data_IF_503246975840
#
_entry.id   IF_503246975840
#
_cell.length_a   1.000
_cell.length_b   1.000
_cell.length_c   1.000
_cell.angle_alpha   90.00
_cell.angle_beta   90.00
_cell.angle_gamma   90.00
#
_symmetry.space_group_name_H-M   'P 1'
#
loop_
_entity.id
_entity.type
_entity.pdbx_description
1 polymer ?
#
# COMPACT_ATOMS: atom_id res chain seq x y z
N UNK A 1 2.77 -26.88 8.06
CA UNK A 1 1.08 -26.68 7.59
C UNK A 1 0.65 -25.58 8.27
N UNK A 2 1.17 -24.53 8.52
CA UNK A 2 0.35 -23.16 8.71
C UNK A 2 0.34 -22.18 7.45
N UNK A 3 0.50 -23.02 6.11
CA UNK A 3 0.80 -22.17 5.15
C UNK A 3 -0.84 -21.61 4.63
N UNK A 4 -1.64 -22.72 4.72
CA UNK A 4 -3.44 -22.55 4.32
C UNK A 4 -3.78 -21.51 5.03
N UNK A 5 -3.74 -20.53 6.43
CA UNK A 5 -4.83 -20.05 6.75
C UNK A 5 -3.73 -18.82 6.21
N UNK A 6 -2.29 -18.55 6.04
CA UNK A 6 -1.63 -17.57 5.89
C UNK A 6 -2.05 -17.14 4.17
N UNK A 7 -1.90 -18.28 3.38
CA UNK A 7 -2.47 -18.00 1.97
C UNK A 7 -3.98 -17.65 1.94
N UNK A 8 -4.87 -17.90 2.57
CA UNK A 8 -6.15 -17.54 3.02
C UNK A 8 -6.02 -15.78 2.73
N UNK A 9 -5.58 -15.45 4.05
CA UNK A 9 -5.42 -14.23 4.26
C UNK A 9 -4.27 -13.19 3.03
N UNK A 10 -3.74 -14.02 2.60
CA UNK A 10 -3.15 -12.78 1.58
C UNK A 10 -3.45 -13.31 0.68
N UNK A 11 -4.73 -14.02 -0.23
CA UNK A 11 -5.54 -13.85 -1.13
C UNK A 11 -6.78 -13.07 -1.00
N UNK A 12 -7.31 -13.08 0.41
CA UNK A 12 -8.41 -12.06 0.74
C UNK A 12 -7.47 -10.12 0.32
N UNK A 13 -6.22 -10.23 0.81
CA UNK A 13 -5.65 -8.96 0.66
C UNK A 13 -5.26 -8.74 -0.55
N UNK A 14 -5.09 -9.41 -1.12
CA UNK A 14 -5.04 -9.25 -3.05
C UNK A 14 -5.95 -8.87 -3.80
N UNK A 15 -7.13 -9.78 -3.08
CA UNK A 15 -8.65 -9.35 -4.09
C UNK A 15 -8.77 -8.05 -3.29
N UNK A 16 -8.51 -7.62 -2.07
CA UNK A 16 -9.27 -6.56 -1.72
C UNK A 16 -8.25 -5.05 -2.72
N UNK A 17 -7.51 -5.24 -2.81
CA UNK A 17 -6.41 -4.59 -3.40
C UNK A 17 -6.71 -3.93 -4.61
N UNK A 18 -7.56 -5.13 -5.64
CA UNK A 18 -8.12 -5.44 -7.13
C UNK A 18 -9.37 -4.45 -6.93
N UNK A 19 -10.59 -4.33 -5.79
CA UNK A 19 -11.57 -3.67 -5.60
C UNK A 19 -11.22 -2.54 -5.36
N UNK A 20 -10.34 -2.84 -4.18
CA UNK A 20 -9.84 -0.83 -3.88
C UNK A 20 -9.26 0.17 -5.47
N UNK A 21 -8.42 -0.93 -6.48
CA UNK A 21 -7.72 -0.11 -7.83
C UNK A 21 -9.27 0.18 -7.80
N UNK A 22 -10.23 -0.19 -8.22
CA UNK A 22 -11.43 -0.18 -9.47
C UNK A 22 -12.50 0.85 -8.39
N UNK A 23 -13.48 0.42 -6.92
CA UNK A 23 -14.26 1.30 -6.27
C UNK A 23 -13.67 2.07 -5.25
N UNK A 24 -12.66 1.45 -4.86
CA UNK A 24 -12.68 2.78 -3.60
C UNK A 24 -12.68 1.94 -2.39
N UNK A 25 -12.82 2.67 -1.63
CA UNK A 25 -12.98 1.88 0.11
C UNK A 25 -14.16 1.39 0.35
N UNK A 26 -15.32 2.43 -0.37
CA UNK A 26 -17.00 1.60 0.28
C UNK A 26 -17.12 0.25 -0.72
N UNK A 27 -16.28 -0.09 -1.69
CA UNK A 27 -16.50 -1.14 -2.49
C UNK A 27 -16.01 -2.55 -1.36
N UNK A 28 -15.37 -1.98 -0.74
CA UNK A 28 -14.71 -2.56 0.65
C UNK A 28 -15.15 -3.61 1.41
N UNK A 29 -15.65 -4.86 1.34
CA UNK A 29 -16.33 -5.72 2.15
C UNK A 29 -15.93 -6.74 2.88
N UNK A 30 -15.72 -7.26 3.82
CA UNK A 30 -15.18 -8.79 4.02
C UNK A 30 -16.31 -9.93 3.24
N UNK A 31 -17.28 -9.97 3.72
CA UNK A 31 -18.10 -10.83 3.04
C UNK A 31 -18.18 -10.92 1.37
N UNK A 32 -17.82 -9.90 0.73
CA UNK A 32 -18.36 -9.44 -0.50
C UNK A 32 -17.13 -10.12 -1.56
N UNK A 33 -15.84 -9.53 -0.23
CA UNK A 33 -14.34 -10.33 -0.88
C UNK A 33 -14.50 -11.41 -0.47
N UNK A 34 -14.54 -12.12 0.38
CA UNK A 34 -14.42 -13.81 0.20
C UNK A 34 -15.23 -14.50 -0.41
N UNK A 35 -16.81 -14.02 -0.79
CA UNK A 35 -17.38 -14.59 -1.63
C UNK A 35 -16.73 -14.79 -3.21
N UNK A 36 -15.75 -13.57 -3.15
CA UNK A 36 -15.41 -13.70 -4.61
C UNK A 36 -14.12 -14.42 -4.82
N UNK A 37 -13.85 -15.00 -3.65
CA UNK A 37 -12.55 -16.33 -3.68
C UNK A 37 -12.83 -17.19 -3.35
N UNK A 38 -14.00 -17.79 -2.70
CA UNK A 38 -14.38 -18.96 -2.46
C UNK A 38 -13.88 -19.09 -1.16
N UNK A 39 -13.34 -18.16 -0.53
CA UNK A 39 -12.95 -18.24 1.03
C UNK A 39 -14.59 -18.34 1.81
N UNK A 40 -14.86 -19.32 3.18
CA UNK A 40 -15.92 -18.90 3.84
C UNK A 40 -15.94 -18.14 4.68
N UNK A 41 -17.40 -17.14 4.83
CA UNK A 41 -17.03 -15.83 5.32
C UNK A 41 -16.39 -15.92 7.20
N UNK A 42 -16.82 -16.71 7.71
CA UNK A 42 -16.44 -17.07 9.34
C UNK A 42 -14.63 -16.77 9.23
N UNK A 43 -14.81 -17.93 8.05
CA UNK A 43 -12.82 -17.75 8.03
C UNK A 43 -12.45 -16.03 7.94
N UNK A 44 -12.47 -15.67 6.79
CA UNK A 44 -12.77 -14.38 6.69
C UNK A 44 -12.60 -13.00 7.86
N UNK A 45 -13.37 -13.37 8.42
CA UNK A 45 -14.59 -12.52 9.76
C UNK A 45 -12.99 -13.33 10.42
N UNK A 46 -12.40 -14.04 10.97
CA UNK A 46 -11.50 -14.57 11.85
C UNK A 46 -10.09 -13.17 11.28
N UNK A 47 -9.99 -13.02 10.00
CA UNK A 47 -8.66 -12.15 10.19
C UNK A 47 -8.59 -11.08 9.96
N UNK A 48 -10.22 -10.30 9.97
CA UNK A 48 -10.73 -8.97 10.02
C UNK A 48 -11.78 -8.29 11.06
N UNK A 49 -11.54 -7.89 11.84
CA UNK A 49 -12.43 -7.41 12.11
C UNK A 49 -13.83 -6.30 12.33
N UNK A 50 -13.67 -6.10 10.72
CA UNK A 50 -15.05 -5.69 9.84
C UNK A 50 -14.07 -4.86 8.47
N UNK A 51 -15.01 -4.01 7.86
CA UNK A 51 -15.07 -3.99 6.39
C UNK A 51 -13.71 -2.45 6.87
N UNK A 52 -13.79 -1.82 7.55
CA UNK A 52 -12.90 -0.90 8.06
C UNK A 52 -11.47 -1.55 8.49
N UNK A 53 -11.47 -2.84 9.16
CA UNK A 53 -9.69 -3.39 9.72
C UNK A 53 -9.70 -4.20 8.12
N UNK A 54 -10.55 -4.57 7.51
CA UNK A 54 -9.53 -4.93 5.98
C UNK A 54 -9.19 -3.73 5.00
N UNK A 55 -9.88 -2.58 5.27
CA UNK A 55 -9.22 -1.83 4.45
C UNK A 55 -7.65 -1.18 5.50
N UNK A 56 -7.82 -1.16 6.50
CA UNK A 56 -6.33 -0.59 7.26
C UNK A 56 -5.53 -1.65 6.94
N UNK A 57 -5.87 -3.14 6.94
CA UNK A 57 -4.82 -4.22 6.06
C UNK A 57 -4.51 -4.37 4.87
N UNK A 58 -5.41 -4.17 4.22
CA UNK A 58 -4.61 -3.94 2.83
C UNK A 58 -4.09 -2.45 2.56
N UNK A 59 -4.21 -1.67 3.26
CA UNK A 59 -3.35 -0.59 2.90
C UNK A 59 -1.74 -0.66 3.01
N UNK A 60 -2.10 -1.68 4.88
CA UNK A 60 -0.36 -1.86 4.80
C UNK A 60 0.09 -2.85 4.19
N UNK A 61 -0.62 -3.75 3.26
CA UNK A 61 0.03 -4.94 2.51
C UNK A 61 0.66 -4.06 1.44
N UNK A 62 0.15 -2.90 0.86
CA UNK A 62 0.13 -2.61 -0.38
C UNK A 62 1.21 -1.31 -0.01
N UNK A 63 1.84 -1.05 1.39
CA UNK A 63 2.84 -0.53 1.54
C UNK A 63 3.99 -0.83 1.50
N UNK A 64 3.74 -2.23 2.46
CA UNK A 64 4.75 -3.33 2.84
C UNK A 64 5.36 -3.80 1.69
N UNK A 65 4.61 -4.13 0.30
CA UNK A 65 5.50 -4.20 -0.75
C UNK A 65 6.35 -2.96 -1.34
N UNK A 66 5.74 -1.86 -1.40
CA UNK A 66 6.64 -1.12 -1.91
C UNK A 66 7.80 -0.33 -1.52
N UNK A 67 7.24 -0.77 0.21
CA UNK A 67 8.49 -0.54 1.19
C UNK A 67 9.91 -1.45 1.12
N UNK A 68 9.60 -3.24 0.63
CA UNK A 68 10.36 -3.91 0.82
C UNK A 68 11.26 -3.67 -0.65
N UNK A 69 10.43 -3.51 -1.72
CA UNK A 69 10.93 -3.36 -2.78
C UNK A 69 11.95 -2.02 -3.02
N UNK A 70 11.88 -0.88 -2.41
CA UNK A 70 12.19 -0.01 -2.50
C UNK A 70 13.51 0.01 -1.36
N UNK A 71 13.22 -0.87 -0.47
CA UNK A 71 14.99 -1.03 0.79
C UNK A 71 15.66 -1.95 -0.62
N UNK A 72 14.94 -2.82 -1.10
CA UNK A 72 16.17 -4.12 -1.62
C UNK A 72 16.88 -2.89 -3.27
N UNK A 73 16.17 -1.84 -3.56
CA UNK A 73 16.94 -1.19 -4.45
C UNK A 73 17.96 -0.37 -3.76
N UNK A 74 17.51 0.36 -2.32
CA UNK A 74 18.48 1.41 -1.88
C UNK A 74 19.34 0.32 -1.23
N UNK A 75 19.53 -1.10 -0.82
CA UNK A 75 20.66 -2.18 -0.83
C UNK A 75 21.63 -1.94 -2.03
N UNK A 76 21.12 -1.80 -2.81
CA UNK A 76 22.47 -2.03 -4.49
C UNK A 76 23.33 -1.03 -4.36
N UNK A 77 22.55 0.12 -3.84
CA UNK A 77 23.78 1.21 -3.89
C UNK A 77 25.11 1.30 -2.72
N UNK A 78 25.76 1.71 -3.56
CA UNK A 78 27.24 2.22 -2.15
C UNK A 78 26.35 2.82 -1.02
N UNK A 79 26.58 2.94 0.69
CA UNK A 79 26.68 3.28 1.62
C UNK A 79 26.66 4.71 1.19
N UNK A 80 27.69 5.42 0.83
CA UNK A 80 27.83 6.86 0.35
C UNK A 80 27.46 7.51 -0.62
N UNK A 81 26.16 6.36 -1.43
CA UNK A 81 25.81 7.07 -2.51
C UNK A 81 24.70 8.58 -1.98
N UNK A 82 25.05 9.60 -3.09
CA UNK A 82 24.34 11.10 -2.81
C UNK A 82 23.04 10.70 -2.76
N UNK A 83 22.35 11.29 -1.56
CA UNK A 83 20.61 11.56 -1.53
C UNK A 83 20.00 11.43 -2.97
N UNK A 84 20.29 12.08 -4.01
CA UNK A 84 19.75 12.11 -5.01
C UNK A 84 19.88 11.15 -5.67
N UNK A 85 20.22 10.04 -5.72
CA UNK A 85 21.06 9.02 -6.34
C UNK A 85 19.95 7.88 -5.89
N UNK A 86 20.09 7.86 -4.14
CA UNK A 86 18.77 7.26 -3.31
C UNK A 86 17.67 7.80 -3.95
N UNK A 87 17.05 8.41 -4.57
CA UNK A 87 15.56 9.01 -4.52
C UNK A 87 15.53 8.68 -5.72
N UNK A 88 16.11 9.05 -6.84
CA UNK A 88 16.24 8.32 -8.16
C UNK A 88 15.52 6.53 -8.07
N UNK A 89 16.54 5.50 -7.20
CA UNK A 89 16.22 4.82 -7.24
C UNK A 89 14.96 4.00 -6.50
N UNK A 90 14.13 4.96 -5.46
CA UNK A 90 13.09 4.60 -5.13
C UNK A 90 11.86 5.22 -5.82
N UNK A 91 12.42 6.21 -6.84
CA UNK A 91 11.33 6.41 -7.94
C UNK A 91 11.37 5.94 -9.01
N UNK A 92 12.24 5.03 -9.18
CA UNK A 92 12.56 3.69 -10.25
C UNK A 92 11.45 2.70 -9.62
N UNK A 93 11.41 2.22 -8.66
CA UNK A 93 10.74 1.10 -7.96
C UNK A 93 9.33 2.18 -8.51
N UNK A 94 8.39 2.83 -7.69
CA UNK A 94 7.43 3.40 -8.15
C UNK A 94 7.00 3.45 -9.48
N UNK A 95 7.83 4.13 -10.42
CA UNK A 95 7.48 4.17 -11.84
C UNK A 95 6.67 2.82 -12.31
N UNK A 96 7.94 1.56 -12.26
CA UNK A 96 7.96 0.38 -11.87
C UNK A 96 7.13 -0.29 -12.04
N UNK A 97 6.32 -0.02 -10.59
CA UNK A 97 5.25 -0.14 -9.98
C UNK A 97 3.83 -0.25 -10.84
N UNK A 98 4.05 0.87 -11.75
CA UNK A 98 2.37 1.93 -12.08
C UNK A 98 2.81 1.23 -13.24
N UNK A 99 4.12 0.30 -14.70
CA UNK A 99 3.68 0.22 -15.60
C UNK A 99 3.68 -1.60 -15.43
N UNK A 100 4.31 -2.51 -14.26
CA UNK A 100 4.11 -3.78 -14.34
C UNK A 100 3.17 -4.32 -13.63
N UNK A 101 2.56 -3.46 -13.30
CA UNK A 101 0.96 -3.82 -12.29
C UNK A 101 0.14 -2.38 -11.92
N UNK A 102 -0.75 -2.19 -12.85
CA UNK A 102 -1.31 -0.89 -13.39
C UNK A 102 -2.12 -0.92 -11.79
N UNK A 103 -2.70 -2.45 -11.80
CA UNK A 103 -3.77 -2.58 -10.54
C UNK A 103 -3.47 -2.23 -9.35
N UNK A 104 -1.91 -2.90 -8.94
CA UNK A 104 -1.56 -2.45 -7.34
C UNK A 104 -1.18 -0.98 -7.58
N UNK A 105 -0.64 -0.65 -8.54
CA UNK A 105 -0.90 0.97 -8.13
C UNK A 105 -1.58 1.89 -8.33
N UNK A 106 -2.84 1.79 -8.79
CA UNK A 106 -3.82 2.41 -8.95
C UNK A 106 -4.55 2.10 -7.19
N UNK A 107 -4.54 1.20 -6.61
CA UNK A 107 -4.91 0.42 -4.84
C UNK A 107 -4.14 1.19 -4.34
N UNK A 108 -2.72 1.21 -4.17
CA UNK A 108 -1.71 2.04 -3.33
C UNK A 108 -2.02 3.64 -3.85
N UNK A 109 -2.41 3.90 -4.56
CA UNK A 109 -2.96 5.21 -4.68
C UNK A 109 -4.34 5.88 -3.94
N UNK A 110 -5.17 4.89 -4.60
CA UNK A 110 -6.36 5.01 -4.15
C UNK A 110 -6.52 4.87 -2.07
N UNK A 111 -5.05 4.00 -1.84
CA UNK A 111 -5.53 3.97 -0.35
C UNK A 111 -4.82 5.08 0.05
N UNK A 112 -3.74 5.66 -0.09
CA UNK A 112 -2.86 6.97 -0.08
C UNK A 112 -3.77 8.48 0.43
N UNK A 113 -4.44 8.22 -1.12
CA UNK A 113 -5.33 9.64 -0.82
C UNK A 113 -6.52 9.35 0.57
N UNK A 114 -6.70 8.24 0.28
CA UNK A 114 -7.77 7.63 1.80
C UNK A 114 -7.33 8.18 2.90
N UNK A 115 -6.21 7.76 3.25
CA UNK A 115 -5.56 8.16 4.69
C UNK A 115 -4.34 9.43 4.71
N UNK A 116 -4.18 10.02 3.81
CA UNK A 116 -3.36 11.27 3.87
C UNK A 116 -4.42 12.58 3.44
N UNK A 117 -5.29 12.55 3.06
CA UNK A 117 -6.44 13.53 2.31
C UNK A 117 -7.54 13.12 2.93
N UNK A 118 -7.95 12.94 4.66
CA UNK A 118 -9.31 12.65 4.83
C UNK A 118 -10.81 13.97 4.21
N UNK A 119 -10.00 15.26 4.16
CA UNK A 119 -10.84 16.28 3.30
C UNK A 119 -9.83 17.03 2.43
N UNK A 120 -10.78 17.79 1.93
CA UNK A 120 -9.51 18.30 0.48
C UNK A 120 -9.20 19.46 0.87
N UNK A 121 -10.07 20.43 1.72
CA UNK A 121 -9.42 21.39 2.47
C UNK A 121 -8.44 21.65 3.15
N UNK A 122 -8.34 20.26 4.40
CA UNK A 122 -7.21 19.70 4.74
C UNK A 122 -5.65 19.51 3.74
N UNK A 123 -6.23 18.84 2.74
CA UNK A 123 -5.28 18.08 1.78
C UNK A 123 -4.33 19.30 1.38
N UNK A 124 -4.77 20.41 1.04
CA UNK A 124 -4.20 21.80 0.96
C UNK A 124 -2.95 22.35 1.75
N UNK A 125 -3.56 22.47 2.99
CA UNK A 125 -2.82 22.79 3.81
C UNK A 125 -1.68 21.82 3.80
N UNK A 126 -2.08 20.35 3.87
CA UNK A 126 -1.24 19.29 4.31
C UNK A 126 -0.10 19.39 2.90
N UNK A 127 -0.68 20.14 1.56
CA UNK A 127 0.30 19.65 0.68
C UNK A 127 1.85 20.55 0.89
N UNK A 128 1.85 21.53 1.58
CA UNK A 128 2.78 22.27 2.32
C UNK A 128 3.83 21.66 2.81
N UNK A 129 2.94 20.57 3.56
CA UNK A 129 3.72 19.89 4.77
C UNK A 129 4.45 18.72 4.23
N UNK A 130 5.25 17.87 5.17
CA UNK A 130 6.15 17.10 4.30
C UNK A 130 5.28 15.52 4.62
N UNK A 131 4.01 15.92 5.52
CA UNK A 131 3.04 14.78 5.30
C UNK A 131 2.62 14.52 4.27
N UNK A 132 2.38 15.88 3.23
CA UNK A 132 1.80 15.25 2.22
C UNK A 132 2.31 14.44 0.86
N UNK A 133 3.72 13.67 1.15
CA UNK A 133 4.50 12.77 0.54
C UNK A 133 3.97 11.89 0.82
N UNK A 134 3.60 10.80 -0.38
CA UNK A 134 3.24 9.20 0.19
C UNK A 134 4.79 8.71 0.84
N UNK A 135 4.02 7.85 1.76
CA UNK A 135 4.85 7.03 3.24
C UNK A 135 6.43 6.93 2.45
N UNK A 136 6.60 6.29 1.69
CA UNK A 136 8.08 6.08 1.13
C UNK A 136 8.79 6.77 0.74
N UNK A 137 8.47 8.12 0.24
CA UNK A 137 9.18 9.51 -0.13
C UNK A 137 9.48 10.05 1.17
N UNK A 138 8.60 10.34 2.09
CA UNK A 138 8.63 10.80 3.69
C UNK A 138 10.20 10.27 4.31
N UNK A 139 9.83 8.52 4.49
CA UNK A 139 11.51 7.93 5.09
C UNK A 139 12.64 8.00 4.08
N UNK A 140 12.61 8.41 2.67
CA UNK A 140 13.61 8.61 1.90
C UNK A 140 14.64 10.27 2.23
N UNK A 141 12.87 11.03 2.68
CA UNK A 141 13.32 12.68 2.94
C UNK A 141 13.61 12.83 4.45
N UNK A 142 13.57 12.01 5.36
CA UNK A 142 13.70 11.90 6.48
C UNK A 142 15.52 11.11 6.69
N UNK A 143 15.75 10.43 6.13
CA UNK A 143 17.08 9.35 6.21
C UNK A 143 18.01 10.17 5.20
N UNK A 144 17.55 10.93 4.44
CA UNK A 144 19.04 12.25 3.42
C UNK A 144 19.04 13.36 4.55
N UNK A 145 18.68 13.60 5.36
CA UNK A 145 19.13 14.57 6.75
C UNK A 145 20.18 13.83 7.65
N UNK A 146 20.70 13.21 7.55
CA UNK A 146 21.50 12.52 7.68
C UNK A 146 23.06 12.42 7.09
#
# INVERSE_FOLDING_TARGET
MNNLAGSAKQRLLEQSARILAKGGRDALQVCAVAEQIDVPVDEAKSFFEGDHDLYIQTSRFLDERIRVAAFKALDRLPDDAAAIEKLREVAKVYFNLAIENPTYFAAYNNCQTATSFPNFEDGIEQAESFDAFPPIFRWVLEHMRD
#
